data_IF_975151346617
#
_entry.id   IF_975151346617
#
_cell.length_a   1.000
_cell.length_b   1.000
_cell.length_c   1.000
_cell.angle_alpha   90.00
_cell.angle_beta   90.00
_cell.angle_gamma   90.00
#
_symmetry.space_group_name_H-M   'P 1'
#
loop_
_entity.id
_entity.type
_entity.pdbx_description
1 polymer ?
#
# COMPACT_ATOMS: atom_id res chain seq x y z
N UNK A 1 6.29 -15.40 -5.44
CA UNK A 1 4.92 -14.76 -5.24
C UNK A 1 5.82 -13.01 -4.83
N UNK A 2 4.61 -12.18 -5.12
CA UNK A 2 4.83 -10.87 -4.65
C UNK A 2 4.41 -10.82 -3.21
N UNK A 3 5.56 -10.06 -2.51
CA UNK A 3 5.25 -9.72 -1.01
C UNK A 3 4.32 -8.99 -0.94
N UNK A 4 3.31 -9.34 -0.05
CA UNK A 4 1.87 -8.49 0.40
C UNK A 4 1.96 -8.22 1.96
N UNK A 5 2.33 -6.90 2.45
CA UNK A 5 2.03 -7.01 3.83
C UNK A 5 0.68 -6.13 4.06
N UNK A 6 -0.27 -6.67 5.17
CA UNK A 6 -1.61 -6.35 5.55
C UNK A 6 -1.01 -5.93 7.05
N UNK A 7 -1.86 -4.54 7.40
CA UNK A 7 -1.60 -3.89 8.75
C UNK A 7 -3.01 -3.34 9.29
N UNK A 8 -3.86 -4.45 10.41
CA UNK A 8 -4.56 -3.39 10.66
C UNK A 8 -4.36 -1.75 11.65
N UNK A 9 -4.90 -0.86 11.50
CA UNK A 9 -4.66 0.46 12.29
C UNK A 9 -4.87 0.18 13.22
N UNK A 10 -4.38 0.67 15.06
CA UNK A 10 -4.89 0.37 15.79
C UNK A 10 -5.86 1.21 16.03
N UNK A 11 -6.36 2.32 15.77
CA UNK A 11 -7.41 3.45 15.58
C UNK A 11 -8.03 3.20 14.40
N UNK A 12 -9.12 3.78 14.83
CA UNK A 12 -10.10 3.97 13.36
C UNK A 12 -11.09 2.90 12.74
N UNK A 13 -10.97 1.79 13.61
CA UNK A 13 -12.11 0.64 13.60
C UNK A 13 -11.58 -0.07 11.88
N UNK A 14 -12.35 -0.77 11.37
CA UNK A 14 -12.24 -1.37 10.18
C UNK A 14 -11.12 -0.82 9.03
N UNK A 15 -10.12 -0.27 9.40
CA UNK A 15 -8.86 0.58 8.69
C UNK A 15 -7.45 -0.01 8.35
N UNK A 16 -7.17 -0.46 6.96
CA UNK A 16 -5.89 -0.91 7.02
C UNK A 16 -5.29 -0.76 6.33
N UNK A 17 -4.12 -1.06 6.07
CA UNK A 17 -3.21 -0.53 5.56
C UNK A 17 -2.10 -1.99 4.76
N UNK A 18 -1.87 -1.38 3.22
CA UNK A 18 -1.99 -2.86 2.42
C UNK A 18 -0.85 -2.21 1.56
N UNK A 19 0.92 -2.84 1.90
CA UNK A 19 1.69 -2.99 1.00
C UNK A 19 1.93 -3.87 -0.04
N UNK A 20 2.20 -3.44 -1.60
CA UNK A 20 1.82 -4.41 -2.19
C UNK A 20 3.57 -4.58 -3.21
N UNK A 21 4.85 -5.04 -3.25
CA UNK A 21 5.59 -5.34 -3.81
C UNK A 21 5.12 -5.59 -5.73
N UNK A 22 5.08 -4.53 -6.54
CA UNK A 22 4.52 -5.26 -7.86
C UNK A 22 5.71 -5.24 -9.08
N UNK A 23 5.99 -6.01 -8.96
CA UNK A 23 6.87 -6.27 -10.51
C UNK A 23 5.98 -6.61 -11.85
N UNK A 24 6.02 -5.64 -12.46
CA UNK A 24 5.26 -5.30 -13.98
C UNK A 24 6.53 -5.75 -14.94
N UNK A 25 5.58 -6.62 -15.78
CA UNK A 25 6.30 -6.88 -17.21
C UNK A 25 5.64 -7.05 -18.20
N UNK A 26 5.76 -6.54 -19.33
CA UNK A 26 5.65 -6.37 -20.61
C UNK A 26 6.71 -6.66 -21.18
N UNK A 27 6.23 -6.93 -22.96
CA UNK A 27 7.57 -6.51 -24.20
C UNK A 27 8.23 -5.77 -24.45
N UNK A 28 8.09 -4.58 -23.78
CA UNK A 28 9.10 -3.43 -24.18
C UNK A 28 9.27 -2.41 -22.43
N UNK A 29 8.55 -2.77 -21.44
CA UNK A 29 8.75 -2.04 -20.62
C UNK A 29 8.87 -3.43 -19.28
N UNK A 30 9.46 -2.96 -18.33
CA UNK A 30 9.39 -3.70 -16.99
C UNK A 30 9.58 -2.86 -15.76
N UNK A 31 8.70 -2.50 -14.87
CA UNK A 31 9.58 -1.84 -14.00
C UNK A 31 8.80 -3.01 -12.28
N UNK A 32 9.68 -2.38 -11.51
CA UNK A 32 9.31 -2.81 -10.40
C UNK A 32 9.28 -1.67 -8.73
N UNK A 33 7.88 -2.05 -8.17
CA UNK A 33 7.74 -0.58 -7.41
C UNK A 33 6.93 -1.27 -6.19
N UNK A 34 6.49 -0.52 -5.23
CA UNK A 34 5.57 -0.52 -4.13
C UNK A 34 4.81 0.37 -4.21
N UNK A 35 3.39 -0.26 -3.87
CA UNK A 35 2.31 0.36 -3.89
C UNK A 35 1.87 0.18 -2.56
N UNK A 36 1.03 0.99 -1.76
CA UNK A 36 0.55 1.03 -0.82
C UNK A 36 -0.75 1.70 -0.25
N UNK A 37 -1.95 1.37 -0.03
CA UNK A 37 -2.91 1.40 0.20
C UNK A 37 -3.15 1.72 1.59
N UNK A 38 -4.25 2.72 2.28
CA UNK A 38 -4.56 3.13 3.59
C UNK A 38 -6.45 2.82 3.19
N UNK A 39 -6.97 1.59 3.20
CA UNK A 39 -8.19 1.15 2.99
C UNK A 39 -9.05 1.37 4.19
N UNK A 40 -10.78 1.97 4.42
CA UNK A 40 -11.19 1.91 5.18
C UNK A 40 -12.50 1.43 4.77
N UNK A 41 -12.37 0.32 5.59
CA UNK A 41 -13.67 -0.68 5.59
C UNK A 41 -14.92 -0.90 6.59
N UNK A 42 -14.58 0.45 7.66
CA UNK A 42 -16.11 0.54 8.11
C UNK A 42 -17.51 0.27 7.79
N UNK A 43 -17.59 0.84 6.60
CA UNK A 43 -19.02 0.62 5.86
C UNK A 43 -18.45 -0.39 4.52
N UNK A 44 -18.52 -1.87 4.77
CA UNK A 44 -18.34 -2.84 4.08
C UNK A 44 -18.76 -2.93 2.92
N UNK A 45 -20.02 -2.44 2.70
CA UNK A 45 -20.79 -1.64 1.31
C UNK A 45 -20.45 -0.67 0.57
N UNK A 46 -19.08 0.36 0.99
CA UNK A 46 -18.90 1.32 1.01
C UNK A 46 -16.98 1.52 1.15
N UNK A 47 -16.99 0.43 0.53
CA UNK A 47 -15.33 0.83 0.75
C UNK A 47 -14.15 1.96 0.79
N UNK A 48 -14.07 2.49 1.25
CA UNK A 48 -12.87 4.07 1.00
C UNK A 48 -11.50 3.80 0.93
N UNK A 49 -11.02 4.15 -0.06
CA UNK A 49 -8.98 4.48 -0.45
C UNK A 49 -8.72 5.69 0.61
N UNK A 50 -8.61 6.04 1.53
CA UNK A 50 -7.94 7.05 2.07
C UNK A 50 -6.98 7.77 1.27
N UNK A 51 -5.20 6.70 1.37
CA UNK A 51 -4.03 6.80 0.55
C UNK A 51 -4.06 5.77 -0.56
N UNK A 52 -3.40 6.51 -1.53
CA UNK A 52 -2.32 5.49 -2.28
C UNK A 52 -1.53 6.40 -2.69
N UNK A 53 -0.28 5.58 -2.30
CA UNK A 53 1.04 6.11 -2.92
C UNK A 53 1.88 4.91 -3.59
N UNK A 54 2.64 5.07 -4.63
CA UNK A 54 3.37 4.29 -5.60
C UNK A 54 4.96 5.30 -5.37
N UNK A 55 5.70 3.67 -5.13
CA UNK A 55 6.90 4.18 -5.05
C UNK A 55 7.89 3.18 -5.81
N UNK A 56 9.02 3.86 -6.99
CA UNK A 56 9.70 2.85 -7.62
C UNK A 56 10.84 2.38 -6.57
N UNK A 57 11.03 2.65 -5.48
CA UNK A 57 12.22 2.57 -4.47
C UNK A 57 12.12 2.42 -3.21
N UNK A 58 12.81 2.36 -2.19
CA UNK A 58 13.01 3.08 -1.08
C UNK A 58 13.35 4.16 -0.69
N UNK A 59 12.38 5.15 0.10
CA UNK A 59 13.49 6.27 0.12
C UNK A 59 14.28 6.00 1.15
N UNK A 60 15.89 6.52 1.11
CA UNK A 60 16.90 5.92 2.27
C UNK A 60 16.31 6.80 3.70
N UNK A 61 16.17 7.90 3.69
CA UNK A 61 15.02 8.29 4.84
C UNK A 61 13.91 7.80 5.40
N UNK A 62 13.46 7.18 5.00
CA UNK A 62 12.10 6.91 5.52
C UNK A 62 11.30 6.15 4.86
N UNK A 63 11.92 5.40 4.58
CA UNK A 63 11.61 3.66 3.46
C UNK A 63 10.30 4.02 3.10
N UNK A 64 9.39 3.15 3.20
CA UNK A 64 8.10 2.71 2.31
C UNK A 64 7.34 3.50 2.92
N UNK A 65 6.27 4.75 2.03
CA UNK A 65 4.85 5.24 3.04
C UNK A 65 4.16 3.91 3.40
N UNK A 66 4.18 3.93 5.03
CA UNK A 66 2.94 3.10 5.62
C UNK A 66 2.24 3.63 6.42
N UNK A 67 1.03 2.74 7.38
CA UNK A 67 0.09 3.25 7.94
C UNK A 67 1.20 4.21 9.45
N UNK A 68 2.45 3.77 9.73
CA UNK A 68 2.92 5.13 10.90
C UNK A 68 2.76 6.56 9.94
N UNK A 69 2.88 6.56 9.29
CA UNK A 69 2.90 8.30 8.17
C UNK A 69 1.83 8.92 8.49
N UNK A 70 0.58 8.40 9.04
CA UNK A 70 -0.87 8.74 9.10
C UNK A 70 -1.42 8.54 10.73
#
# INVERSE_FOLDING_TARGET
FANNDIVKAGVGGEVYGIQIKQDYYSTNYGDTGYLFLMVDLNDPKKPIIKVRSWQPERDPNFGLVDLSHF
#
